data_IF_815361098355
#
_entry.id   IF_815361098355
#
_cell.length_a   1.000
_cell.length_b   1.000
_cell.length_c   1.000
_cell.angle_alpha   90.00
_cell.angle_beta   90.00
_cell.angle_gamma   90.00
#
_symmetry.space_group_name_H-M   'P 1'
#
loop_
_entity.id
_entity.type
_entity.pdbx_description
1 polymer ?
#
# COMPACT_ATOMS: atom_id res chain seq x y z
N UNK A 1 19.29 8.20 38.94
CA UNK A 1 18.88 8.28 37.99
C UNK A 1 18.20 7.46 36.87
N UNK A 2 17.33 6.88 37.07
CA UNK A 2 16.76 5.34 36.17
C UNK A 2 16.11 6.02 35.36
N UNK A 3 16.41 6.18 34.08
CA UNK A 3 15.54 6.45 32.71
C UNK A 3 14.67 5.30 32.99
N UNK A 4 13.05 5.63 32.57
CA UNK A 4 12.27 4.83 32.74
C UNK A 4 12.04 4.40 30.86
N UNK A 5 12.00 3.20 30.66
CA UNK A 5 12.11 2.33 29.73
C UNK A 5 10.01 2.07 29.70
N UNK A 6 9.12 2.76 30.15
CA UNK A 6 7.78 2.87 30.49
C UNK A 6 6.94 2.74 29.00
N UNK A 7 7.09 3.46 28.24
CA UNK A 7 6.50 4.16 26.98
C UNK A 7 6.22 2.63 26.04
N UNK A 8 6.66 1.98 25.90
CA UNK A 8 7.36 0.25 24.80
C UNK A 8 5.67 -0.47 25.56
N UNK A 9 6.22 -1.11 26.38
CA UNK A 9 5.05 -2.14 27.47
C UNK A 9 3.82 -1.24 27.84
N UNK A 10 3.65 -0.29 27.61
CA UNK A 10 2.35 0.39 27.94
C UNK A 10 1.22 0.29 26.63
N UNK A 11 2.23 0.75 25.39
CA UNK A 11 1.75 0.48 24.11
C UNK A 11 1.31 -1.04 23.41
N UNK A 12 2.34 -1.69 24.10
CA UNK A 12 2.10 -3.31 23.80
C UNK A 12 0.95 -3.94 24.43
N UNK A 13 0.78 -3.76 25.41
CA UNK A 13 0.10 -4.25 26.21
C UNK A 13 -1.28 -3.66 26.34
N UNK A 14 -1.79 -2.76 25.80
CA UNK A 14 -3.05 -1.71 24.70
C UNK A 14 -3.42 -2.51 23.74
N UNK A 15 -2.46 -3.03 22.72
CA UNK A 15 -2.27 -3.74 21.11
C UNK A 15 -3.30 -4.71 22.27
N UNK A 16 -2.03 -5.70 22.76
CA UNK A 16 -2.69 -7.02 23.43
C UNK A 16 -4.19 -7.52 23.92
N UNK A 17 -4.59 -6.25 24.77
CA UNK A 17 -5.77 -5.97 25.30
C UNK A 17 -6.96 -5.99 24.01
N UNK A 18 -6.29 -4.98 23.15
CA UNK A 18 -7.61 -4.67 21.87
C UNK A 18 -7.63 -5.70 20.86
N UNK A 19 -6.27 -6.42 20.67
CA UNK A 19 -6.58 -8.01 20.01
C UNK A 19 -7.67 -9.11 20.94
N UNK A 20 -7.25 -9.16 22.16
CA UNK A 20 -7.50 -9.84 23.00
C UNK A 20 -8.99 -9.61 22.81
N UNK A 21 -10.27 -8.26 23.01
CA UNK A 21 -11.40 -8.46 22.95
C UNK A 21 -11.70 -8.26 21.56
N UNK A 22 -10.86 -8.17 20.29
CA UNK A 22 -11.33 -7.96 18.90
C UNK A 22 -11.47 -9.62 18.54
N UNK A 23 -10.76 -10.45 19.33
CA UNK A 23 -10.67 -12.11 19.00
C UNK A 23 -12.11 -12.46 19.80
N UNK A 24 -12.48 -12.15 21.00
CA UNK A 24 -13.58 -12.38 21.89
C UNK A 24 -14.88 -12.12 21.26
N UNK A 25 -15.01 -10.98 20.96
CA UNK A 25 -16.08 -10.25 19.86
C UNK A 25 -16.42 -11.26 18.54
N UNK A 26 -15.44 -11.44 17.67
CA UNK A 26 -15.40 -12.09 16.92
C UNK A 26 -16.01 -13.74 17.33
N UNK A 27 -15.46 -14.26 18.52
CA UNK A 27 -16.39 -15.59 18.83
C UNK A 27 -17.20 -15.32 19.10
N UNK A 28 -18.35 -14.70 19.80
CA UNK A 28 -19.69 -13.88 20.09
C UNK A 28 -20.37 -13.62 18.96
N UNK A 29 -19.94 -13.11 18.15
CA UNK A 29 -20.63 -12.81 16.49
C UNK A 29 -21.55 -13.95 15.91
N UNK A 30 -22.46 -13.60 15.05
CA UNK A 30 -23.27 -14.03 14.50
C UNK A 30 -22.44 -14.66 13.17
N UNK A 31 -21.66 -14.30 12.85
CA UNK A 31 -20.48 -14.34 11.61
C UNK A 31 -19.15 -13.36 11.12
N UNK A 32 -18.08 -13.63 10.74
CA UNK A 32 -17.53 -12.96 10.16
C UNK A 32 -17.32 -12.77 9.11
N UNK A 33 -17.41 -10.74 8.14
CA UNK A 33 -17.13 -10.64 6.93
C UNK A 33 -15.25 -10.05 6.49
N UNK A 34 -15.33 -11.05 5.92
CA UNK A 34 -13.46 -10.79 5.56
C UNK A 34 -13.51 -10.31 4.30
N UNK A 35 -12.32 -8.93 4.26
CA UNK A 35 -12.16 -8.43 2.91
C UNK A 35 -10.89 -8.99 2.06
N UNK A 36 -11.24 -10.53 1.77
CA UNK A 36 -10.38 -12.00 1.36
C UNK A 36 -11.09 -12.62 0.34
N UNK A 37 -9.98 -13.55 -0.51
CA UNK A 37 -10.41 -14.09 -1.34
C UNK A 37 -9.94 -15.42 -1.02
N UNK A 38 -10.55 -17.03 -1.29
CA UNK A 38 -9.92 -18.16 -0.98
C UNK A 38 -8.75 -17.65 -1.52
N UNK A 39 -8.40 -17.62 -3.04
CA UNK A 39 -6.83 -17.77 -3.60
C UNK A 39 -5.55 -17.02 -3.29
N UNK A 40 -5.62 -15.85 -2.10
CA UNK A 40 -4.72 -15.67 -1.51
C UNK A 40 -4.79 -16.55 -0.42
N UNK A 41 -5.45 -16.74 0.75
CA UNK A 41 -5.40 -17.01 1.83
C UNK A 41 -6.15 -18.41 1.95
N UNK A 42 -5.54 -19.60 1.14
CA UNK A 42 -6.60 -20.68 1.12
C UNK A 42 -6.22 -21.70 2.90
N UNK A 43 -5.02 -21.75 2.98
CA UNK A 43 -4.62 -22.29 4.37
C UNK A 43 -5.43 -21.47 5.79
N UNK A 44 -5.36 -20.16 5.75
CA UNK A 44 -5.31 -19.66 6.73
C UNK A 44 -7.03 -19.20 6.58
N UNK A 45 -7.60 -19.80 5.62
CA UNK A 45 -9.04 -19.53 5.86
C UNK A 45 -9.87 -20.56 6.34
N UNK A 46 -9.02 -21.70 5.93
CA UNK A 46 -9.27 -23.29 6.40
C UNK A 46 -8.90 -22.75 7.51
N UNK A 47 -8.08 -22.47 8.37
CA UNK A 47 -8.07 -23.05 9.93
C UNK A 47 -8.59 -22.13 10.31
N UNK A 48 -9.18 -20.91 9.89
CA UNK A 48 -10.03 -19.64 10.81
C UNK A 48 -11.86 -20.52 11.12
N UNK A 49 -12.24 -21.14 9.92
CA UNK A 49 -13.15 -21.79 9.24
C UNK A 49 -13.37 -23.10 10.34
N UNK A 50 -11.95 -23.70 10.75
CA UNK A 50 -12.41 -24.76 11.49
C UNK A 50 -12.04 -24.26 13.28
N UNK A 51 -11.21 -23.64 13.63
CA UNK A 51 -10.90 -22.75 15.08
C UNK A 51 -12.00 -21.67 15.44
N UNK A 52 -12.85 -21.41 14.44
CA UNK A 52 -14.13 -20.20 15.16
C UNK A 52 -15.60 -21.10 14.45
N UNK A 53 -16.49 -20.96 15.94
CA UNK A 53 -17.77 -21.27 15.67
C UNK A 53 -18.97 -20.52 14.82
N UNK A 54 -18.50 -19.90 14.42
CA UNK A 54 -19.52 -18.79 13.45
C UNK A 54 -18.91 -18.71 11.96
N UNK A 55 -19.78 -18.35 11.36
CA UNK A 55 -19.55 -18.51 9.87
C UNK A 55 -18.95 -17.80 9.31
N UNK A 56 -17.60 -17.82 8.53
CA UNK A 56 -16.76 -17.40 7.60
C UNK A 56 -17.28 -16.64 6.52
N UNK A 57 -17.22 -15.72 5.58
CA UNK A 57 -17.33 -14.99 4.73
C UNK A 57 -16.29 -14.28 3.95
N UNK A 58 -15.56 -14.97 2.91
CA UNK A 58 -14.18 -14.22 1.96
C UNK A 58 -15.34 -13.28 1.24
N UNK A 59 -15.37 -12.25 1.55
CA UNK A 59 -16.07 -11.37 0.18
C UNK A 59 -15.38 -10.51 -0.43
N UNK A 60 -13.73 -10.77 -0.49
CA UNK A 60 -13.15 -9.92 -1.47
C UNK A 60 -12.58 -9.80 -2.62
N UNK A 61 -12.36 -9.08 -3.44
CA UNK A 61 -11.73 -7.71 -2.82
C UNK A 61 -12.83 -6.35 -3.29
N UNK A 62 -13.46 -6.49 -1.97
CA UNK A 62 -14.81 -5.46 -1.78
C UNK A 62 -14.28 -3.97 -2.42
N UNK A 63 -13.10 -3.77 -2.86
CA UNK A 63 -13.28 -2.64 -3.51
C UNK A 63 -13.64 -2.96 -5.23
N UNK A 64 -13.65 -4.23 -5.29
CA UNK A 64 -14.43 -4.04 -6.95
C UNK A 64 -15.66 -4.04 -7.14
N UNK A 65 -16.62 -5.01 -5.84
CA UNK A 65 -17.94 -5.01 -5.67
C UNK A 65 -18.47 -3.80 -5.58
N UNK A 66 -18.10 -2.59 -4.44
CA UNK A 66 -18.72 -1.41 -4.91
C UNK A 66 -18.51 -0.76 -6.00
N UNK A 67 -19.19 0.01 -6.30
CA UNK A 67 -19.62 1.00 -7.13
C UNK A 67 -18.99 1.67 -7.29
N UNK A 68 -17.71 2.62 -7.92
CA UNK A 68 -16.48 3.56 -7.54
C UNK A 68 -16.93 4.38 -6.28
N UNK A 69 -17.17 3.93 -5.38
CA UNK A 69 -17.08 4.96 -4.32
C UNK A 69 -16.06 5.85 -4.25
N UNK A 70 -16.50 7.63 -4.20
CA UNK A 70 -15.56 8.33 -4.11
C UNK A 70 -14.13 7.57 -2.76
N UNK A 71 -13.22 8.25 -3.83
CA UNK A 71 -12.31 7.28 -3.56
C UNK A 71 -11.92 7.60 -1.83
N UNK A 72 -11.86 6.51 -0.77
CA UNK A 72 -11.68 6.38 0.79
C UNK A 72 -10.30 8.14 0.79
N UNK A 73 -9.76 8.72 -0.02
CA UNK A 73 -9.15 10.02 0.55
C UNK A 73 -10.38 11.33 -0.17
N UNK A 74 -9.94 12.07 1.54
CA UNK A 74 -10.76 12.93 0.55
C UNK A 74 -9.55 14.65 -0.12
N UNK A 75 -8.51 14.18 -0.43
CA UNK A 75 -8.13 14.32 -1.40
C UNK A 75 -8.11 14.15 -2.94
N UNK A 76 -8.36 15.51 -3.71
CA UNK A 76 -8.35 14.83 -4.81
C UNK A 76 -7.04 14.62 -5.64
N UNK A 77 -7.41 13.73 -6.53
CA UNK A 77 -6.15 12.70 -6.82
C UNK A 77 -5.64 14.27 -8.36
N UNK A 78 -3.93 13.64 -8.32
CA UNK A 78 -3.29 14.44 -9.39
C UNK A 78 -3.33 13.32 -10.26
N UNK A 79 -4.03 13.38 -11.78
CA UNK A 79 -4.36 12.63 -12.36
C UNK A 79 -3.10 12.66 -13.45
N UNK A 80 -2.22 13.93 -13.18
CA UNK A 80 -0.95 14.54 -13.99
C UNK A 80 0.16 13.23 -14.00
N UNK A 81 -0.23 12.55 -12.70
CA UNK A 81 0.70 11.29 -12.79
C UNK A 81 0.81 10.45 -13.64
N UNK A 82 -0.51 10.20 -14.54
CA UNK A 82 -0.66 9.25 -15.24
C UNK A 82 0.04 9.80 -16.80
N UNK A 83 -0.46 10.88 -16.84
CA UNK A 83 0.57 11.72 -18.16
C UNK A 83 1.65 11.11 -17.85
N UNK A 84 2.27 12.13 -16.82
CA UNK A 84 4.05 11.39 -16.45
C UNK A 84 3.91 9.73 -16.82
N UNK A 85 3.69 8.78 -16.50
CA UNK A 85 3.60 7.31 -16.47
C UNK A 85 3.31 6.80 -17.65
N UNK A 86 2.46 7.88 -18.53
CA UNK A 86 2.61 7.04 -20.32
C UNK A 86 4.04 7.37 -21.08
N UNK A 87 5.04 8.51 -20.61
CA UNK A 87 6.22 9.00 -20.65
C UNK A 87 6.88 7.72 -20.78
N UNK A 88 7.31 6.67 -19.74
CA UNK A 88 7.93 5.85 -19.13
C UNK A 88 8.02 4.68 -20.33
N UNK A 89 8.99 4.13 -19.97
CA UNK A 89 9.49 2.94 -20.37
C UNK A 89 8.34 1.70 -19.64
N UNK A 90 8.19 0.83 -20.28
CA UNK A 90 7.19 -0.79 -19.68
C UNK A 90 8.20 -1.13 -18.41
N UNK A 91 7.71 -1.33 -17.43
CA UNK A 91 7.84 -1.80 -16.34
C UNK A 91 9.21 -1.35 -15.87
N UNK A 92 9.06 -0.20 -15.29
CA UNK A 92 10.71 0.24 -15.38
C UNK A 92 10.48 1.92 -13.66
N UNK A 93 9.01 1.73 -13.79
CA UNK A 93 8.75 2.56 -12.46
C UNK A 93 8.69 1.97 -11.36
N UNK A 94 9.32 2.14 -10.03
CA UNK A 94 8.81 2.25 -9.02
C UNK A 94 7.60 2.78 -8.57
N UNK A 95 6.62 2.48 -8.16
CA UNK A 95 5.39 3.46 -7.25
C UNK A 95 5.55 2.93 -6.05
N UNK A 96 4.97 4.40 -5.08
CA UNK A 96 5.81 3.97 -3.92
C UNK A 96 4.45 4.91 -2.92
N UNK A 97 4.00 4.17 -2.20
CA UNK A 97 2.84 4.89 -1.50
C UNK A 97 2.80 3.95 0.12
N UNK A 98 2.63 4.94 0.89
CA UNK A 98 1.87 4.44 2.82
C UNK A 98 0.77 4.25 2.59
N UNK A 99 0.19 4.42 1.38
CA UNK A 99 -1.96 4.70 1.83
C UNK A 99 -2.33 5.40 2.91
N UNK A 100 -3.24 5.30 3.41
CA UNK A 100 -3.65 6.85 4.40
C UNK A 100 -3.80 6.36 6.04
N UNK A 101 -3.23 5.69 6.43
CA UNK A 101 -2.93 5.42 7.83
C UNK A 101 -1.29 5.56 8.03
N UNK A 102 -0.29 4.80 7.75
CA UNK A 102 1.20 4.63 8.19
C UNK A 102 1.20 6.09 8.24
N UNK A 103 2.19 6.28 9.06
CA UNK A 103 2.96 7.77 9.40
C UNK A 103 4.40 7.51 9.98
N UNK A 104 5.48 7.77 8.92
CA UNK A 104 6.47 7.94 9.50
C UNK A 104 7.82 9.39 10.24
N UNK A 105 8.17 9.71 10.81
CA UNK A 105 9.42 10.25 11.32
C UNK A 105 9.56 11.07 10.26
N UNK A 106 10.59 12.32 10.58
CA UNK A 106 11.43 12.90 9.51
C UNK A 106 12.61 12.24 8.99
N UNK A 107 12.93 11.54 9.72
CA UNK A 107 14.70 10.90 9.54
C UNK A 107 14.21 9.48 8.85
N UNK A 108 12.87 9.06 9.11
CA UNK A 108 12.51 7.90 7.76
C UNK A 108 12.37 8.12 6.67
N UNK A 109 11.25 9.74 6.59
CA UNK A 109 11.56 10.16 5.08
C UNK A 109 12.86 10.47 4.54
N UNK A 110 13.72 11.06 5.34
CA UNK A 110 15.23 11.40 4.65
C UNK A 110 16.04 10.11 4.46
N UNK A 111 15.96 8.91 4.92
CA UNK A 111 16.58 8.26 4.97
C UNK A 111 16.01 7.31 3.10
N UNK A 112 14.53 7.42 3.27
CA UNK A 112 13.65 6.74 2.35
C UNK A 112 14.00 7.79 0.92
N UNK A 113 14.11 8.94 1.14
CA UNK A 113 14.31 10.25 -0.14
C UNK A 113 15.92 9.88 -0.70
N UNK A 114 16.62 9.63 -0.21
CA UNK A 114 18.00 8.93 -0.53
C UNK A 114 18.11 7.76 -0.72
N UNK A 115 17.13 6.48 -0.02
CA UNK A 115 16.88 5.53 -0.69
C UNK A 115 16.64 5.59 -2.40
N UNK A 116 15.51 5.96 -1.93
CA UNK A 116 14.89 6.46 -3.52
C UNK A 116 15.49 6.87 -5.10
N UNK A 117 16.30 7.74 -3.87
CA UNK A 117 17.32 8.73 -5.27
C UNK A 117 18.35 7.90 -5.79
N UNK A 118 19.03 6.89 -4.57
CA UNK A 118 20.19 5.90 -5.24
C UNK A 118 19.90 4.89 -5.73
N UNK A 119 18.67 4.53 -5.95
CA UNK A 119 18.25 3.36 -6.51
C UNK A 119 18.43 3.25 -8.42
N UNK A 120 18.58 4.87 -8.69
CA UNK A 120 18.60 5.33 -9.89
C UNK A 120 17.40 5.01 -10.72
N UNK A 121 16.50 4.13 -10.17
CA UNK A 121 15.37 4.32 -10.93
C UNK A 121 14.36 5.21 -10.87
N UNK A 122 13.47 5.18 -12.13
CA UNK A 122 12.10 5.84 -11.87
C UNK A 122 11.06 5.68 -11.06
N UNK A 123 10.65 6.57 -10.66
CA UNK A 123 9.61 6.23 -9.37
C UNK A 123 8.48 7.47 -9.84
N UNK A 124 7.50 7.03 -9.02
CA UNK A 124 6.08 7.97 -8.48
C UNK A 124 5.92 7.49 -7.06
N UNK A 125 5.97 8.74 -6.21
CA UNK A 125 6.13 8.49 -4.87
C UNK A 125 4.71 9.74 -4.53
N UNK A 126 3.80 8.81 -3.50
CA UNK A 126 2.51 9.58 -2.84
C UNK A 126 3.01 10.15 -1.63
N UNK A 127 3.43 11.03 -1.72
CA UNK A 127 3.56 12.27 -0.13
C UNK A 127 2.39 12.56 0.24
N UNK A 128 1.75 12.16 0.89
CA UNK A 128 0.53 12.30 1.39
C UNK A 128 0.13 13.78 2.55
N UNK A 129 -0.22 14.46 2.91
CA UNK A 129 -0.34 15.52 4.31
C UNK A 129 -0.64 14.55 5.19
N UNK A 130 0.12 14.72 6.17
CA UNK A 130 -0.31 13.91 7.60
C UNK A 130 0.70 12.47 7.52
N UNK A 131 1.66 12.40 6.35
CA UNK A 131 2.48 11.00 6.76
C UNK A 131 3.32 11.58 7.24
N UNK A 132 4.33 12.39 7.36
CA UNK A 132 5.05 12.40 8.64
C UNK A 132 4.74 13.03 9.95
N UNK A 133 5.10 12.72 11.07
CA UNK A 133 4.47 12.92 11.84
C UNK A 133 5.66 14.24 12.18
N UNK A 134 4.26 15.43 13.29
CA UNK A 134 4.32 16.52 13.23
C UNK A 134 4.95 17.31 12.16
N UNK A 135 5.29 17.34 10.52
CA UNK A 135 5.26 18.23 10.28
C UNK A 135 3.94 18.86 9.60
N UNK A 136 4.69 20.22 9.04
CA UNK A 136 3.37 20.70 8.77
C UNK A 136 2.38 19.99 7.66
N UNK A 137 1.33 20.90 7.02
CA UNK A 137 0.25 20.06 5.91
C UNK A 137 1.44 19.60 4.49
N UNK A 138 2.53 19.98 4.45
CA UNK A 138 3.31 18.89 3.00
C UNK A 138 4.87 19.04 4.23
N UNK A 139 5.15 17.35 3.96
CA UNK A 139 6.66 17.32 4.57
C UNK A 139 7.35 17.54 3.03
N UNK A 140 8.64 18.25 3.86
CA UNK A 140 9.85 18.68 2.94
C UNK A 140 11.08 17.83 2.74
N UNK A 141 10.97 17.42 1.79
CA UNK A 141 12.48 16.42 1.02
C UNK A 141 13.34 16.82 1.67
N UNK A 142 14.46 16.33 1.66
CA UNK A 142 15.92 16.92 2.06
C UNK A 142 15.88 17.73 0.55
N UNK A 143 17.08 18.74 1.22
CA UNK A 143 17.85 19.67 -0.10
C UNK A 143 18.42 19.28 -0.89
N UNK A 144 18.77 18.81 -2.05
CA UNK A 144 19.18 18.17 -3.13
C UNK A 144 18.55 17.31 -3.61
N UNK A 145 17.39 16.57 -3.13
CA UNK A 145 16.94 15.40 -3.62
C UNK A 145 15.43 15.71 -5.25
N UNK A 146 15.27 17.21 -4.91
CA UNK A 146 14.60 17.29 -6.69
C UNK A 146 15.94 17.06 -7.91
N UNK A 147 17.14 17.74 -7.13
CA UNK A 147 18.35 18.06 -8.37
C UNK A 147 18.87 16.42 -8.47
N UNK A 148 19.21 15.77 -7.53
CA UNK A 148 19.57 14.54 -7.73
C UNK A 148 18.36 13.17 -8.50
N UNK A 149 17.15 13.56 -8.39
CA UNK A 149 16.19 12.95 -9.45
C UNK A 149 15.09 13.65 -10.84
N UNK A 150 16.33 14.92 -10.85
CA UNK A 150 15.23 15.50 -11.94
C UNK A 150 15.10 14.90 -13.30
N UNK A 151 14.27 14.63 -13.73
CA UNK A 151 13.88 14.18 -15.16
C UNK A 151 13.15 12.03 -14.64
N UNK A 152 13.49 11.98 -13.53
CA UNK A 152 13.03 10.41 -13.38
C UNK A 152 12.04 10.05 -11.78
N UNK A 153 12.14 11.27 -11.46
CA UNK A 153 10.95 11.63 -10.50
C UNK A 153 9.70 12.48 -10.52
N UNK A 154 8.58 11.60 -10.01
CA UNK A 154 7.25 12.27 -10.26
C UNK A 154 6.87 12.15 -8.35
N UNK A 155 6.45 13.54 -7.80
CA UNK A 155 6.30 13.54 -6.23
C UNK A 155 4.92 13.94 -6.51
N UNK A 156 3.50 13.46 -5.61
CA UNK A 156 2.33 13.68 -5.83
C UNK A 156 1.35 13.71 -4.41
N UNK A 157 0.87 14.46 -4.20
CA UNK A 157 0.46 14.68 -2.43
C UNK A 157 -0.60 13.69 -2.57
N UNK A 158 -1.42 12.93 -3.76
CA UNK A 158 -2.16 11.54 -3.83
C UNK A 158 -2.33 11.30 -5.60
N UNK A 159 -2.39 10.14 -5.44
CA UNK A 159 -2.62 9.46 -6.93
C UNK A 159 -3.47 8.38 -7.17
N UNK A 160 -4.57 8.60 -8.09
CA UNK A 160 -5.69 7.03 -8.12
C UNK A 160 -4.75 5.93 -8.20
N UNK A 161 -4.48 5.23 -7.18
CA UNK A 161 -3.40 3.71 -7.17
C UNK A 161 -4.23 2.63 -7.84
N UNK A 162 -5.26 2.58 -8.08
CA UNK A 162 -5.63 1.80 -8.80
C UNK A 162 -6.03 1.83 -10.31
N UNK A 163 -5.95 2.88 -11.02
CA UNK A 163 -5.21 3.27 -11.95
C UNK A 163 -3.55 2.87 -12.35
N UNK A 164 -3.02 3.72 -11.47
CA UNK A 164 -1.57 3.89 -11.23
C UNK A 164 -0.74 1.85 -11.28
N UNK A 165 -1.30 1.23 -10.37
CA UNK A 165 -1.21 -0.32 -10.30
C UNK A 165 -1.15 -1.04 -11.43
N UNK A 166 -2.50 -0.39 -12.22
CA UNK A 166 -2.57 -1.48 -13.92
C UNK A 166 -2.10 -0.44 -14.68
N UNK A 167 -1.07 0.61 -14.73
CA UNK A 167 -0.31 0.88 -15.39
C UNK A 167 0.82 -0.26 -15.88
N UNK A 168 0.98 0.39 -17.62
CA UNK A 168 2.39 -0.47 -18.07
C UNK A 168 3.60 -0.43 -17.41
N UNK A 169 3.40 1.24 -17.82
CA UNK A 169 5.19 1.62 -16.57
C UNK A 169 5.14 1.19 -15.51
N UNK A 170 4.20 0.74 -14.53
CA UNK A 170 4.51 0.23 -12.80
C UNK A 170 5.28 -0.93 -13.24
N UNK A 171 6.43 -1.37 -13.03
CA UNK A 171 7.30 -2.57 -12.53
C UNK A 171 7.32 -3.22 -11.28
N UNK A 172 7.39 -2.29 -9.95
CA UNK A 172 6.92 -2.29 -8.47
C UNK A 172 6.49 -1.67 -7.72
N UNK A 173 5.53 -2.00 -6.71
CA UNK A 173 5.29 -1.38 -5.78
C UNK A 173 5.94 -1.39 -4.45
N UNK A 174 6.10 -0.56 -3.41
CA UNK A 174 6.54 -0.52 -2.47
C UNK A 174 5.44 0.18 -1.81
N UNK A 175 5.04 -0.47 -0.63
CA UNK A 175 3.78 0.04 0.37
C UNK A 175 4.44 -0.57 1.60
N UNK A 176 3.74 0.10 2.48
CA UNK A 176 3.63 -0.13 4.01
C UNK A 176 2.58 -1.68 4.34
N UNK A 177 2.49 -2.52 3.58
CA UNK A 177 1.58 -3.91 3.44
C UNK A 177 0.46 -3.33 4.02
N UNK A 178 -0.56 -2.35 4.08
CA UNK A 178 -1.85 -2.13 4.46
C UNK A 178 -2.77 -2.88 3.75
N UNK A 179 -4.01 -3.60 4.17
CA UNK A 179 -4.43 -4.69 3.34
C UNK A 179 -5.29 -4.47 2.87
N UNK A 180 -5.58 -2.97 2.40
CA UNK A 180 -6.18 -3.25 0.72
C UNK A 180 -5.32 -2.60 -0.11
N UNK A 181 -3.80 -1.81 0.04
CA UNK A 181 -2.96 -2.05 -0.92
C UNK A 181 -2.47 -3.48 -1.54
N UNK A 182 -2.26 -4.15 -0.39
CA UNK A 182 -1.56 -5.94 -0.76
C UNK A 182 -3.57 -6.34 -1.49
N UNK A 183 -4.56 -6.15 -1.45
CA UNK A 183 -5.74 -6.38 -2.59
C UNK A 183 -5.61 -6.14 -3.82
N UNK A 184 -4.85 -4.85 -3.98
CA UNK A 184 -5.34 -4.40 -5.13
C UNK A 184 -4.42 -4.48 -5.69
N UNK A 185 -2.78 -4.97 -5.47
CA UNK A 185 -1.88 -5.13 -6.01
C UNK A 185 -1.94 -6.75 -6.45
N UNK A 186 -2.33 -7.66 -6.09
CA UNK A 186 -2.84 -9.02 -6.14
C UNK A 186 -4.01 -9.11 -6.92
N UNK A 187 -4.77 -8.13 -7.20
CA UNK A 187 -5.61 -8.11 -8.05
C UNK A 187 -4.78 -7.50 -9.62
N UNK A 188 -4.24 -6.43 -9.54
CA UNK A 188 -3.12 -5.90 -11.01
C UNK A 188 -2.79 -7.20 -11.50
N UNK A 189 -2.45 -7.83 -10.28
CA UNK A 189 -1.22 -9.19 -10.94
C UNK A 189 -2.20 -10.49 -11.52
N UNK A 190 -3.42 -10.20 -11.57
CA UNK A 190 -4.50 -11.15 -11.78
C UNK A 190 -4.94 -10.96 -13.33
N UNK A 191 -4.99 -9.33 -13.18
CA UNK A 191 -5.63 -8.54 -14.62
C UNK A 191 -5.01 -8.75 -15.85
N UNK A 192 -3.50 -8.43 -15.25
CA UNK A 192 -2.17 -8.95 -16.21
C UNK A 192 -2.30 -10.33 -16.86
N UNK A 193 -2.65 -11.31 -16.17
CA UNK A 193 -3.30 -12.54 -16.34
C UNK A 193 -4.00 -12.77 -17.60
N UNK A 194 -5.01 -12.32 -16.96
CA UNK A 194 -6.49 -12.03 -17.85
C UNK A 194 -7.00 -11.69 -19.26
N UNK A 195 -6.09 -10.15 -19.33
CA UNK A 195 -5.76 -9.39 -20.27
C UNK A 195 -4.46 -10.21 -21.59
N UNK A 196 -4.28 -10.95 -20.93
CA UNK A 196 -2.99 -11.92 -21.43
C UNK A 196 -3.30 -12.47 -22.68
N UNK A 197 -5.11 -12.96 -22.76
CA UNK A 197 -5.74 -13.89 -23.47
C UNK A 197 -6.15 -12.79 -24.84
N UNK A 198 -5.86 -11.30 -24.81
CA UNK A 198 -6.73 -10.73 -25.98
C UNK A 198 -5.89 -9.42 -26.53
N UNK A 199 -4.50 -9.85 -26.32
CA UNK A 199 -3.66 -8.30 -26.84
C UNK A 199 -1.68 -8.62 -26.67
N UNK A 200 -1.85 -8.54 -28.54
CA UNK A 200 -0.14 -8.91 -28.40
C UNK A 200 0.31 -7.62 -28.77
N UNK A 201 2.03 -8.17 -28.46
CA UNK A 201 3.32 -7.14 -27.85
C UNK A 201 3.59 -6.78 -26.76
N UNK A 202 3.56 -7.12 -25.71
CA UNK A 202 4.20 -7.10 -24.76
C UNK A 202 4.94 -8.29 -23.86
N UNK A 203 6.34 -7.59 -24.22
CA UNK A 203 7.10 -9.15 -23.53
C UNK A 203 7.46 -9.15 -22.47
N UNK A 204 7.68 -9.84 -21.39
CA UNK A 204 6.96 -10.26 -20.29
C UNK A 204 7.96 -9.26 -19.10
N UNK A 205 7.11 -8.68 -17.95
CA UNK A 205 7.88 -7.85 -17.08
C UNK A 205 6.93 -8.57 -15.90
N UNK A 206 7.38 -9.46 -15.12
CA UNK A 206 7.16 -9.55 -13.04
C UNK A 206 7.17 -8.38 -12.39
N UNK A 207 6.37 -7.52 -12.14
CA UNK A 207 6.31 -7.26 -10.88
C UNK A 207 6.36 -7.79 -9.34
N UNK A 208 7.81 -7.68 -9.03
CA UNK A 208 8.24 -8.17 -7.57
C UNK A 208 8.66 -6.62 -6.83
N UNK A 209 8.82 -6.82 -5.86
CA UNK A 209 9.16 -5.95 -4.98
C UNK A 209 8.41 -5.79 -4.31
N UNK A 210 7.74 -6.51 -2.62
CA UNK A 210 7.32 -6.08 -1.53
C UNK A 210 8.52 -5.69 -0.69
N UNK A 211 8.89 -4.17 -0.08
CA UNK A 211 9.82 -4.29 1.26
C UNK A 211 8.51 -4.35 2.01
N UNK A 212 8.82 -4.72 3.22
CA UNK A 212 8.51 -4.63 4.71
C UNK A 212 8.94 -3.60 5.58
N UNK A 213 8.65 -2.47 5.72
CA UNK A 213 9.32 -1.92 7.22
C UNK A 213 9.05 -2.03 8.40
N UNK A 214 9.45 -3.18 9.45
CA UNK A 214 8.90 -3.39 10.35
C UNK A 214 9.78 -2.73 11.45
#
# INVERSE_FOLDING_TARGET
MTFGNGGGDHRHNLIVEILSRAVAASRTSSGLILNTFNALETSEMAALRRDIDVPVFDVGPLHKLSPAAPSSSLLKHDRGCLEWLDAQAPASVLYVSFGSIASMSAAELVDMAWGIANSGHPFLWVLRPGLVRGAPTQATLPDGFDDSTRGRGAVVSWAPQDEVLAHCAVGGFFTHSGWNSMLEEGFAERRRSWVRRRALGCEETRAKLVYDME
#
